data_IF_778853832815
#
_entry.id   IF_778853832815
#
_cell.length_a   1.000
_cell.length_b   1.000
_cell.length_c   1.000
_cell.angle_alpha   90.00
_cell.angle_beta   90.00
_cell.angle_gamma   90.00
#
_symmetry.space_group_name_H-M   'P 1'
#
loop_
_entity.id
_entity.type
_entity.pdbx_description
1 polymer ?
#
# COMPACT_ATOMS: atom_id res chain seq x y z
N UNK A 1 3.35 -18.86 28.89
CA UNK A 1 3.35 -20.15 28.70
C UNK A 1 4.37 -21.10 29.83
N UNK A 2 3.83 -22.12 30.40
CA UNK A 2 4.53 -23.09 31.27
C UNK A 2 4.77 -24.02 31.14
N UNK A 3 6.05 -25.06 31.26
CA UNK A 3 6.36 -26.09 31.00
C UNK A 3 6.60 -26.99 32.24
N UNK A 4 6.15 -28.00 32.02
CA UNK A 4 6.34 -29.34 33.30
C UNK A 4 6.31 -30.70 32.42
N UNK A 5 6.71 -31.31 33.27
CA UNK A 5 7.01 -33.11 32.86
C UNK A 5 5.93 -33.71 32.65
N UNK A 6 5.88 -34.86 32.30
CA UNK A 6 4.43 -35.47 31.78
C UNK A 6 4.20 -36.61 33.23
N UNK A 7 5.10 -36.74 34.02
CA UNK A 7 4.72 -36.92 35.67
C UNK A 7 4.07 -36.16 36.45
N UNK A 8 4.83 -34.87 36.13
CA UNK A 8 3.93 -33.81 37.10
C UNK A 8 2.82 -33.45 36.56
N UNK A 9 2.60 -33.63 35.06
CA UNK A 9 0.71 -33.56 34.81
C UNK A 9 0.18 -34.53 35.01
N UNK A 10 0.18 -36.09 35.13
CA UNK A 10 -0.37 -37.05 35.86
C UNK A 10 -1.12 -36.71 37.27
N UNK A 11 -0.47 -36.07 37.97
CA UNK A 11 -0.63 -36.31 39.13
C UNK A 11 -1.20 -34.94 39.51
N UNK A 12 -2.03 -33.85 38.78
CA UNK A 12 -2.44 -32.34 38.71
C UNK A 12 -3.07 -32.30 37.89
N UNK A 13 -4.09 -32.85 36.47
CA UNK A 13 -4.29 -33.06 35.96
C UNK A 13 -5.31 -31.55 35.32
N UNK A 14 -6.24 -31.66 36.86
CA UNK A 14 -7.17 -30.61 36.49
C UNK A 14 -6.67 -29.04 36.68
N UNK A 15 -5.76 -28.74 37.51
CA UNK A 15 -5.00 -27.99 37.46
C UNK A 15 -4.30 -27.39 36.49
N UNK A 16 -3.68 -28.23 35.56
CA UNK A 16 -2.83 -27.36 34.11
C UNK A 16 -4.09 -27.50 33.12
N UNK A 17 -5.39 -28.31 33.66
CA UNK A 17 -6.30 -28.04 32.51
C UNK A 17 -6.70 -26.96 32.97
N UNK A 18 -7.11 -26.16 34.11
CA UNK A 18 -7.44 -24.39 34.41
C UNK A 18 -6.33 -23.30 33.52
N UNK A 19 -5.38 -24.11 33.88
CA UNK A 19 -4.24 -23.38 33.53
C UNK A 19 -3.94 -23.11 32.34
N UNK A 20 -4.17 -23.97 31.57
CA UNK A 20 -4.46 -24.21 30.30
C UNK A 20 -5.80 -23.27 29.06
N UNK A 21 -6.13 -22.68 30.02
CA UNK A 21 -7.73 -21.87 29.72
C UNK A 21 -7.24 -20.88 29.29
N UNK A 22 -5.85 -19.96 30.23
CA UNK A 22 -5.57 -18.62 30.36
C UNK A 22 -4.01 -18.91 29.55
N UNK A 23 -3.35 -19.95 30.21
CA UNK A 23 -2.05 -19.61 28.89
C UNK A 23 -1.73 -20.91 27.94
N UNK A 24 -1.12 -21.39 27.10
CA UNK A 24 -0.80 -22.85 27.18
C UNK A 24 0.59 -23.61 27.56
N UNK A 25 0.39 -24.53 28.19
CA UNK A 25 1.05 -25.20 28.93
C UNK A 25 1.39 -26.39 27.98
N UNK A 26 3.18 -25.95 28.10
CA UNK A 26 3.85 -27.13 27.26
C UNK A 26 4.36 -28.71 28.00
N UNK A 27 3.38 -29.61 27.71
CA UNK A 27 4.26 -30.89 28.80
C UNK A 27 5.67 -31.67 28.31
N UNK A 28 6.39 -32.17 28.57
CA UNK A 28 7.46 -33.12 27.88
C UNK A 28 7.33 -34.17 28.92
N UNK A 29 8.38 -35.45 27.85
CA UNK A 29 9.04 -36.30 28.20
C UNK A 29 9.80 -37.02 27.75
N UNK A 30 10.71 -37.17 28.82
CA UNK A 30 12.40 -37.39 28.76
C UNK A 30 13.17 -36.12 28.64
N UNK A 31 12.90 -35.15 28.76
CA UNK A 31 13.27 -33.59 28.44
C UNK A 31 12.97 -32.74 27.43
N UNK A 32 12.03 -33.76 26.50
CA UNK A 32 11.78 -33.16 24.71
C UNK A 32 10.14 -32.61 25.22
N UNK A 33 10.13 -32.12 23.77
CA UNK A 33 8.52 -31.81 23.62
C UNK A 33 7.66 -32.39 23.36
N UNK A 34 6.63 -32.77 24.02
CA UNK A 34 5.88 -33.90 23.79
C UNK A 34 4.70 -33.02 23.47
N UNK A 35 3.62 -32.49 23.83
CA UNK A 35 2.30 -31.99 23.69
C UNK A 35 2.17 -30.80 24.60
N UNK A 36 1.11 -30.16 23.75
CA UNK A 36 0.89 -29.09 24.66
C UNK A 36 -0.79 -28.54 24.85
N UNK A 37 -1.04 -28.62 25.61
CA UNK A 37 -2.17 -28.72 26.46
C UNK A 37 -2.85 -26.69 26.39
N UNK A 38 -3.66 -26.75 25.58
CA UNK A 38 -4.69 -25.16 25.27
C UNK A 38 -5.97 -25.37 25.42
N UNK A 39 -6.80 -23.98 25.66
CA UNK A 39 -8.09 -24.12 25.49
C UNK A 39 -8.67 -24.16 24.22
N UNK A 40 -9.48 -25.13 24.31
CA UNK A 40 -10.68 -25.52 22.89
C UNK A 40 -10.84 -23.97 22.01
N UNK A 41 -10.72 -22.80 22.44
CA UNK A 41 -11.29 -21.50 21.91
C UNK A 41 -9.89 -21.11 21.14
N UNK A 42 -8.37 -21.53 21.98
CA UNK A 42 -7.16 -20.70 21.51
C UNK A 42 -6.89 -21.81 20.41
N UNK A 43 -7.24 -23.04 20.72
CA UNK A 43 -7.31 -24.23 19.81
C UNK A 43 -7.91 -23.55 18.36
N UNK A 44 -9.02 -23.69 18.65
CA UNK A 44 -9.77 -23.19 17.28
C UNK A 44 -9.50 -22.11 16.49
N UNK A 45 -9.32 -20.92 17.39
CA UNK A 45 -8.56 -19.54 16.85
C UNK A 45 -7.17 -19.93 15.88
N UNK A 46 -6.34 -21.03 16.38
CA UNK A 46 -5.08 -21.52 15.91
C UNK A 46 -5.37 -21.78 14.20
N UNK A 47 -6.70 -23.13 14.33
CA UNK A 47 -6.76 -23.87 13.04
C UNK A 47 -7.79 -23.11 12.58
N UNK A 48 -8.46 -22.61 12.77
CA UNK A 48 -9.19 -20.83 11.85
C UNK A 48 -8.35 -20.55 11.51
N UNK A 49 -7.56 -19.74 12.29
CA UNK A 49 -5.77 -19.25 11.02
C UNK A 49 -5.27 -20.83 10.48
N UNK A 50 -4.79 -21.63 10.71
CA UNK A 50 -4.39 -22.59 9.98
C UNK A 50 -5.02 -23.83 9.39
N UNK A 51 -6.11 -24.10 9.31
CA UNK A 51 -6.89 -24.91 8.45
C UNK A 51 -7.18 -24.17 7.62
N UNK A 52 -6.80 -24.67 6.43
CA UNK A 52 -7.16 -23.79 5.07
C UNK A 52 -8.14 -22.77 4.58
N UNK A 53 -7.68 -21.62 5.39
CA UNK A 53 -8.12 -20.51 4.24
C UNK A 53 -7.29 -20.71 3.03
N UNK A 54 -8.04 -20.42 1.74
CA UNK A 54 -7.56 -20.01 0.70
C UNK A 54 -7.38 -18.88 0.92
N UNK A 55 -6.09 -18.72 -0.18
CA UNK A 55 -5.48 -17.47 -0.30
C UNK A 55 -6.31 -16.21 -0.46
N UNK A 56 -7.65 -16.21 -1.31
CA UNK A 56 -8.52 -15.14 -1.23
C UNK A 56 -9.53 -15.06 0.15
N UNK A 57 -9.49 -16.30 0.84
CA UNK A 57 -10.10 -15.63 2.40
C UNK A 57 -9.46 -14.78 3.01
N UNK A 58 -7.99 -14.95 2.73
CA UNK A 58 -6.55 -14.06 3.53
C UNK A 58 -7.10 -12.67 3.26
N UNK A 59 -6.77 -12.73 1.54
CA UNK A 59 -6.50 -11.58 0.98
C UNK A 59 -8.17 -10.95 1.61
N UNK A 60 -9.35 -11.22 1.45
CA UNK A 60 -10.34 -10.87 1.97
C UNK A 60 -10.61 -10.52 3.32
N UNK A 61 -10.21 -11.29 4.43
CA UNK A 61 -10.17 -11.13 5.61
C UNK A 61 -9.52 -9.87 6.04
N UNK A 62 -8.09 -9.38 4.95
CA UNK A 62 -6.84 -8.23 5.21
C UNK A 62 -8.04 -7.09 5.16
N UNK A 63 -8.35 -6.96 3.74
CA UNK A 63 -9.63 -5.99 3.67
C UNK A 63 -10.63 -5.43 4.48
N UNK A 64 -11.30 -6.47 4.94
CA UNK A 64 -12.44 -6.57 5.84
C UNK A 64 -11.51 -5.92 7.03
N UNK A 65 -10.63 -6.59 7.77
CA UNK A 65 -9.85 -5.84 9.12
C UNK A 65 -9.53 -4.59 8.95
N UNK A 66 -8.83 -4.21 7.75
CA UNK A 66 -8.66 -2.59 7.13
C UNK A 66 -10.07 -1.67 7.32
N UNK A 67 -10.95 -2.25 6.81
CA UNK A 67 -12.38 -1.32 6.65
C UNK A 67 -12.85 -1.12 8.09
N UNK A 68 -12.47 -2.18 9.10
CA UNK A 68 -13.38 -2.23 10.32
C UNK A 68 -12.20 -1.27 10.90
N UNK A 69 -11.06 -1.50 11.16
CA UNK A 69 -10.06 -0.24 11.45
C UNK A 69 -10.24 0.99 11.18
N UNK A 70 -10.55 1.69 9.84
CA UNK A 70 -10.48 3.06 9.48
C UNK A 70 -11.86 3.21 9.34
N UNK A 71 -13.02 3.22 9.84
CA UNK A 71 -14.60 3.17 9.64
C UNK A 71 -14.77 4.38 8.80
N UNK A 72 -14.10 5.51 9.48
CA UNK A 72 -14.56 7.15 8.91
C UNK A 72 -13.99 7.15 7.74
N UNK A 73 -12.50 6.68 7.58
CA UNK A 73 -11.85 6.53 6.39
C UNK A 73 -13.16 6.02 5.48
N UNK A 74 -13.21 4.54 5.70
CA UNK A 74 -14.54 3.90 4.87
C UNK A 74 -15.59 5.02 4.66
N UNK A 75 -16.26 5.42 5.11
CA UNK A 75 -17.48 6.08 5.33
C UNK A 75 -17.29 7.69 4.12
N UNK A 76 -16.16 8.21 3.93
CA UNK A 76 -15.16 9.20 2.86
C UNK A 76 -15.10 8.59 1.74
N UNK A 77 -14.70 7.61 1.81
CA UNK A 77 -14.57 6.71 0.73
C UNK A 77 -16.18 6.19 -0.25
N UNK A 78 -17.19 5.80 0.58
CA UNK A 78 -17.94 5.53 -0.14
C UNK A 78 -19.14 6.98 -0.41
N UNK A 79 -18.59 7.76 0.38
CA UNK A 79 -19.07 9.68 -0.25
C UNK A 79 -18.76 9.74 -1.31
N UNK A 80 -17.34 9.68 -1.66
CA UNK A 80 -16.59 9.87 -2.28
C UNK A 80 -16.78 8.98 -3.90
N UNK A 81 -17.05 7.74 -4.00
CA UNK A 81 -17.81 7.03 -4.75
C UNK A 81 -19.06 6.91 -4.97
N UNK A 82 -19.89 7.82 -4.26
CA UNK A 82 -21.56 8.25 -4.91
C UNK A 82 -21.55 9.65 -5.83
N UNK A 83 -20.46 10.55 -5.30
CA UNK A 83 -20.14 11.63 -5.83
C UNK A 83 -19.60 11.53 -7.59
N UNK A 84 -18.46 10.67 -7.52
CA UNK A 84 -17.67 10.27 -8.38
C UNK A 84 -18.19 9.88 -9.29
N UNK A 85 -19.09 8.65 -8.90
CA UNK A 85 -19.64 7.45 -10.04
C UNK A 85 -20.83 7.88 -10.57
N UNK A 86 -21.44 8.77 -9.45
CA UNK A 86 -22.78 9.57 -10.02
C UNK A 86 -22.47 10.43 -10.80
N UNK A 87 -21.47 10.89 -11.30
CA UNK A 87 -21.18 12.17 -13.10
C UNK A 87 -21.39 11.10 -13.94
N UNK A 88 -20.92 9.40 -13.79
CA UNK A 88 -21.40 8.63 -14.86
C UNK A 88 -22.05 7.04 -14.44
N UNK A 89 -23.11 7.36 -14.48
CA UNK A 89 -23.92 6.79 -13.75
C UNK A 89 -24.44 5.22 -14.03
N UNK A 90 -24.21 4.91 -15.66
CA UNK A 90 -23.95 3.71 -16.72
C UNK A 90 -22.48 3.01 -16.67
N UNK A 91 -21.80 3.45 -15.63
CA UNK A 91 -20.36 2.73 -15.90
C UNK A 91 -20.29 1.94 -14.61
N UNK A 92 -18.71 1.22 -14.40
CA UNK A 92 -18.30 0.78 -13.41
C UNK A 92 -17.52 1.91 -12.45
N UNK A 93 -17.51 3.17 -12.84
CA UNK A 93 -16.68 4.17 -11.93
C UNK A 93 -16.89 4.07 -10.53
N UNK A 94 -17.85 4.09 -9.59
CA UNK A 94 -18.71 4.10 -8.27
C UNK A 94 -17.69 2.69 -7.96
N UNK A 95 -18.26 1.67 -8.67
CA UNK A 95 -17.30 0.30 -8.08
C UNK A 95 -15.36 0.75 -8.17
N UNK A 96 -15.34 0.90 -9.40
CA UNK A 96 -13.50 1.45 -9.31
C UNK A 96 -12.69 2.06 -8.43
N UNK A 97 -13.85 3.44 -7.72
CA UNK A 97 -13.77 4.10 -6.63
C UNK A 97 -13.49 3.59 -5.51
N UNK A 98 -14.47 2.79 -4.83
CA UNK A 98 -14.31 2.03 -3.86
C UNK A 98 -13.46 0.99 -3.98
N UNK A 99 -13.16 0.79 -4.76
CA UNK A 99 -12.37 -0.76 -4.87
C UNK A 99 -10.62 0.39 -4.65
N UNK A 100 -10.37 1.14 -4.93
CA UNK A 100 -9.35 2.45 -4.73
C UNK A 100 -9.38 2.47 -3.42
N UNK A 101 -10.61 2.83 -2.80
CA UNK A 101 -10.48 2.99 -1.32
C UNK A 101 -10.24 1.82 -0.62
N UNK A 102 -10.50 1.05 -0.77
CA UNK A 102 -10.73 -0.38 -0.15
C UNK A 102 -8.73 -0.60 0.22
N UNK A 103 -8.19 -0.31 -1.00
CA UNK A 103 -7.06 -0.54 -1.08
C UNK A 103 -6.05 0.47 -0.53
N UNK A 104 -6.42 1.90 -0.27
CA UNK A 104 -6.37 2.55 0.50
C UNK A 104 -6.01 2.88 1.77
N UNK A 105 -7.58 1.63 2.60
CA UNK A 105 -7.07 1.36 3.81
C UNK A 105 -6.35 0.41 4.28
N UNK A 106 -6.07 -1.03 3.14
CA UNK A 106 -5.22 -2.06 3.45
C UNK A 106 -3.79 -1.39 3.43
N UNK A 107 -3.46 -0.35 2.55
CA UNK A 107 -2.26 0.62 2.49
C UNK A 107 -1.93 1.00 4.24
N UNK A 108 -2.87 1.95 3.91
CA UNK A 108 -2.63 2.77 5.72
C UNK A 108 -2.52 2.10 6.70
N UNK A 109 -3.26 0.48 6.57
CA UNK A 109 -2.62 -0.44 8.14
C UNK A 109 -1.52 -0.83 8.04
N UNK A 110 -0.91 -0.93 6.63
CA UNK A 110 0.72 -1.69 6.12
C UNK A 110 1.55 -0.29 6.56
N UNK A 111 1.05 0.88 6.30
CA UNK A 111 2.13 2.30 6.43
C UNK A 111 1.85 2.20 8.28
N UNK A 112 1.17 2.07 8.42
CA UNK A 112 1.15 2.28 10.49
C UNK A 112 1.90 0.88 11.20
N UNK A 113 2.48 -0.23 10.42
CA UNK A 113 2.88 -1.34 10.47
C UNK A 113 4.30 -0.69 10.45
N UNK A 114 4.44 -0.39 9.77
CA UNK A 114 5.98 0.38 8.92
C UNK A 114 6.88 0.66 10.17
N UNK A 115 8.05 -0.66 10.54
CA UNK A 115 8.76 0.39 11.30
C UNK A 115 10.08 0.18 11.06
N UNK A 116 11.18 1.33 11.08
CA UNK A 116 11.92 1.80 9.98
C UNK A 116 13.23 0.95 10.95
N UNK A 117 13.37 0.66 12.25
CA UNK A 117 13.97 0.27 12.89
C UNK A 117 14.36 -1.27 13.33
N UNK A 118 13.69 -2.23 12.96
CA UNK A 118 13.59 -3.64 13.24
C UNK A 118 14.35 -4.69 12.66
N UNK A 119 15.73 -4.66 13.00
CA UNK A 119 16.90 -5.30 12.50
C UNK A 119 15.99 -7.17 12.87
N UNK A 120 16.63 -7.73 12.36
CA UNK A 120 16.76 -9.74 11.80
C UNK A 120 15.02 -9.85 11.99
N UNK A 121 14.28 -9.51 12.16
CA UNK A 121 12.77 -9.88 12.61
C UNK A 121 11.39 -8.80 11.51
N UNK A 122 12.64 -8.17 10.65
CA UNK A 122 11.50 -7.28 9.51
C UNK A 122 10.42 -8.51 8.75
N UNK A 123 9.58 -8.69 8.78
CA UNK A 123 8.90 -9.53 7.12
C UNK A 123 9.77 -8.64 6.12
N UNK A 124 10.51 -9.37 5.54
CA UNK A 124 11.48 -9.43 4.17
C UNK A 124 10.60 -8.52 2.98
N UNK A 125 8.97 -8.79 3.08
CA UNK A 125 8.10 -8.82 1.92
C UNK A 125 7.26 -7.98 2.49
N UNK A 126 6.88 -7.57 3.26
CA UNK A 126 5.82 -6.32 3.64
C UNK A 126 6.14 -5.29 2.90
N UNK A 127 6.92 -4.64 3.20
CA UNK A 127 7.51 -3.04 2.17
C UNK A 127 7.38 -3.31 0.89
N UNK A 128 7.86 -4.52 0.22
CA UNK A 128 7.35 -5.17 -1.02
C UNK A 128 5.92 -5.14 -1.79
N UNK A 129 5.23 -5.98 -0.71
CA UNK A 129 4.00 -5.48 -0.95
C UNK A 129 3.17 -4.23 -0.94
N UNK A 130 3.39 -3.44 0.36
CA UNK A 130 3.47 -2.10 -0.03
C UNK A 130 3.35 -0.95 -1.13
N UNK A 131 4.83 -1.32 -1.69
CA UNK A 131 5.36 -0.68 -2.51
C UNK A 131 4.35 -1.26 -3.93
N UNK A 132 4.21 -2.51 -3.98
CA UNK A 132 3.76 -2.98 -5.26
C UNK A 132 2.03 -2.01 -5.40
N UNK A 133 2.07 -2.57 -4.31
CA UNK A 133 0.25 -1.96 -3.82
C UNK A 133 -0.09 -0.53 -3.95
N UNK A 134 0.95 0.13 -3.92
CA UNK A 134 0.93 1.99 -3.87
C UNK A 134 0.88 2.04 -5.06
N UNK A 135 1.94 1.03 -6.05
CA UNK A 135 2.30 1.81 -7.18
C UNK A 135 0.97 1.03 -8.12
N UNK A 136 0.04 -0.11 -7.80
CA UNK A 136 -1.48 -0.16 -8.12
C UNK A 136 -2.28 0.83 -8.00
N UNK A 137 -2.16 1.41 -6.87
CA UNK A 137 -3.21 2.42 -6.47
C UNK A 137 -3.06 3.73 -6.85
N UNK A 138 -1.44 4.43 -7.12
CA UNK A 138 -1.81 5.28 -8.53
C UNK A 138 -1.96 4.93 -10.04
N UNK A 139 -1.61 4.02 -9.95
CA UNK A 139 -2.37 3.33 -11.81
C UNK A 139 -3.68 3.65 -11.78
N UNK A 140 -4.70 3.25 -10.74
CA UNK A 140 -6.55 3.02 -10.71
C UNK A 140 -6.68 4.61 -10.65
N UNK A 141 -5.87 5.26 -9.33
CA UNK A 141 -6.34 6.40 -9.67
C UNK A 141 -6.08 7.19 -10.28
N UNK A 142 -4.96 7.65 -11.40
CA UNK A 142 -4.97 8.17 -12.38
C UNK A 142 -5.78 7.74 -13.23
N UNK A 143 -6.06 6.77 -13.89
CA UNK A 143 -7.04 6.05 -14.62
C UNK A 143 -8.43 6.92 -14.66
N UNK A 144 -9.28 6.79 -13.47
CA UNK A 144 -10.22 7.36 -12.72
C UNK A 144 -10.05 9.13 -12.73
N UNK A 145 -8.79 9.85 -12.71
CA UNK A 145 -8.67 11.29 -12.67
C UNK A 145 -8.61 11.46 -14.26
N UNK A 146 -8.03 10.77 -14.91
CA UNK A 146 -8.05 11.18 -16.69
C UNK A 146 -9.43 10.66 -17.39
N UNK A 147 -10.24 9.77 -16.95
CA UNK A 147 -10.96 9.62 -17.53
C UNK A 147 -12.30 10.92 -17.18
N UNK A 148 -12.15 11.05 -15.82
CA UNK A 148 -12.79 12.58 -15.32
C UNK A 148 -12.54 13.68 -16.13
N UNK A 149 -11.28 14.17 -16.39
CA UNK A 149 -10.60 15.11 -17.28
C UNK A 149 -10.85 14.82 -18.38
N UNK A 150 -11.15 13.50 -19.31
CA UNK A 150 -11.37 13.30 -21.00
C UNK A 150 -13.20 13.36 -20.87
N UNK A 151 -13.64 13.81 -19.92
CA UNK A 151 -15.49 13.72 -19.67
C UNK A 151 -15.81 14.88 -19.20
N UNK A 152 -14.94 15.79 -19.36
CA UNK A 152 -15.33 16.88 -18.64
C UNK A 152 -16.40 16.66 -17.37
N UNK A 153 -16.26 16.15 -16.43
CA UNK A 153 -17.04 16.17 -15.54
C UNK A 153 -16.22 16.20 -14.07
N UNK A 154 -14.92 16.75 -14.23
CA UNK A 154 -14.64 16.85 -12.68
C UNK A 154 -14.80 18.47 -12.09
N UNK A 155 -14.58 18.72 -10.72
CA UNK A 155 -14.63 19.91 -9.98
C UNK A 155 -13.79 20.94 -10.94
N UNK A 156 -14.14 21.56 -11.66
CA UNK A 156 -13.47 22.61 -11.93
C UNK A 156 -12.38 23.65 -10.95
N UNK A 157 -11.49 22.99 -10.45
CA UNK A 157 -10.49 23.56 -9.15
C UNK A 157 -9.09 23.36 -9.57
N UNK A 158 -8.84 24.49 -8.92
CA UNK A 158 -6.83 24.21 -8.70
C UNK A 158 -5.94 23.46 -8.26
N UNK A 159 -6.81 22.82 -7.53
CA UNK A 159 -6.80 21.48 -6.27
C UNK A 159 -6.49 20.12 -7.13
N UNK A 160 -7.41 20.10 -8.10
CA UNK A 160 -8.07 18.81 -8.98
C UNK A 160 -7.34 18.80 -10.35
N UNK A 161 -6.73 19.69 -10.55
CA UNK A 161 -5.80 19.81 -11.91
C UNK A 161 -4.10 19.67 -11.50
N UNK A 162 -3.56 20.06 -10.21
CA UNK A 162 -2.43 20.21 -9.49
C UNK A 162 -2.61 18.24 -9.41
N UNK A 163 -4.10 17.74 -8.93
CA UNK A 163 -3.91 16.32 -8.31
C UNK A 163 -3.51 15.62 -9.55
N UNK A 164 -4.29 15.89 -11.17
CA UNK A 164 -4.24 15.46 -12.03
C UNK A 164 -2.50 15.21 -12.67
N UNK A 165 -2.26 16.65 -12.70
CA UNK A 165 -0.48 16.72 -12.48
C UNK A 165 0.58 15.60 -12.09
N UNK A 166 0.00 14.95 -10.45
CA UNK A 166 1.17 14.78 -10.14
C UNK A 166 0.82 13.41 -10.40
N UNK A 167 -0.37 12.67 -10.72
CA UNK A 167 -0.87 11.21 -10.92
C UNK A 167 0.32 11.09 -12.17
N UNK A 168 -0.42 12.35 -13.05
CA UNK A 168 0.38 12.12 -14.56
C UNK A 168 1.69 11.92 -14.42
N UNK A 169 2.72 12.67 -13.41
CA UNK A 169 3.76 12.73 -13.36
C UNK A 169 4.24 11.43 -12.70
N UNK A 170 3.68 10.60 -12.02
CA UNK A 170 4.07 9.38 -11.38
C UNK A 170 3.85 8.24 -12.22
N UNK A 171 2.28 8.20 -13.00
CA UNK A 171 2.44 7.22 -13.62
C UNK A 171 3.02 6.57 -14.92
N UNK A 172 3.65 8.05 -15.45
CA UNK A 172 4.90 7.37 -16.56
C UNK A 172 6.26 7.28 -16.07
N UNK A 173 6.67 7.37 -14.55
CA UNK A 173 8.00 6.40 -14.69
C UNK A 173 7.58 5.52 -13.86
N UNK A 174 6.56 5.35 -13.56
CA UNK A 174 6.12 3.88 -12.70
C UNK A 174 5.97 2.57 -13.51
N UNK A 175 4.84 3.07 -14.80
CA UNK A 175 4.51 2.06 -15.50
C UNK A 175 4.73 1.66 -16.77
N UNK A 176 5.65 3.27 -17.11
CA UNK A 176 6.21 3.47 -18.38
C UNK A 176 7.74 3.47 -18.64
N UNK A 177 8.46 3.39 -17.42
CA UNK A 177 9.54 3.81 -17.22
C UNK A 177 10.15 5.46 -18.18
N UNK A 178 9.52 6.11 -18.27
CA UNK A 178 9.82 7.21 -18.60
C UNK A 178 9.07 8.54 -18.28
N UNK A 179 10.14 9.60 -18.77
CA UNK A 179 9.41 10.78 -17.62
C UNK A 179 7.81 11.47 -18.66
N UNK A 180 7.12 11.78 -17.75
CA UNK A 180 6.38 12.54 -18.24
C UNK A 180 6.30 13.74 -19.08
N UNK A 181 6.09 13.47 -20.37
CA UNK A 181 5.82 14.52 -21.54
C UNK A 181 4.87 14.77 -21.75
N UNK A 182 4.47 16.39 -22.09
CA UNK A 182 3.22 16.46 -23.60
C UNK A 182 3.64 16.05 -24.97
N UNK A 183 2.99 15.78 -25.32
CA UNK A 183 3.62 15.76 -27.22
C UNK A 183 4.27 16.52 -27.77
N UNK A 184 4.35 18.01 -27.46
CA UNK A 184 4.83 18.89 -28.02
C UNK A 184 6.37 18.79 -27.39
N UNK A 185 7.05 18.45 -25.76
CA UNK A 185 7.69 18.26 -24.97
C UNK A 185 8.44 16.82 -26.16
N UNK A 186 7.56 15.85 -26.35
CA UNK A 186 8.51 14.79 -27.10
C UNK A 186 8.78 14.77 -28.37
N UNK A 187 8.16 15.61 -29.46
CA UNK A 187 7.98 16.45 -30.54
C UNK A 187 9.62 17.24 -30.57
N UNK A 188 9.49 18.42 -29.48
CA UNK A 188 10.54 18.90 -29.68
C UNK A 188 12.29 17.78 -29.06
N UNK A 189 12.09 16.50 -28.70
CA UNK A 189 12.85 15.96 -28.47
C UNK A 189 14.19 16.64 -27.28
N UNK A 190 13.47 17.47 -26.04
CA UNK A 190 14.11 18.04 -25.17
C UNK A 190 15.01 17.11 -24.42
N UNK A 191 16.64 17.42 -24.37
CA UNK A 191 17.24 16.91 -23.59
C UNK A 191 17.35 17.40 -22.12
N UNK A 192 16.92 16.38 -21.14
CA UNK A 192 16.99 16.44 -19.67
C UNK A 192 17.92 16.18 -19.37
N UNK A 193 18.97 17.51 -18.21
CA UNK A 193 19.92 16.29 -17.29
C UNK A 193 19.35 16.05 -16.28
N UNK A 194 19.71 14.81 -15.98
CA UNK A 194 19.00 14.29 -14.50
C UNK A 194 20.15 14.41 -13.58
N UNK A 195 20.46 14.84 -12.26
CA UNK A 195 21.17 14.63 -11.67
C UNK A 195 20.93 12.97 -10.99
N UNK A 196 22.67 12.19 -11.18
CA UNK A 196 22.30 10.93 -10.52
C UNK A 196 22.63 11.07 -8.77
N UNK A 197 21.27 9.98 -9.15
CA UNK A 197 21.01 9.40 -7.22
C UNK A 197 21.31 8.21 -7.17
N UNK A 198 22.46 7.80 -5.94
CA UNK A 198 22.87 8.97 -5.25
C UNK A 198 24.48 9.66 -5.74
N UNK A 199 24.56 11.16 -5.88
CA UNK A 199 25.60 11.57 -6.28
C UNK A 199 26.66 11.43 -5.60
N UNK A 200 27.66 10.04 -6.85
CA UNK A 200 29.16 9.94 -6.50
C UNK A 200 29.81 11.41 -6.88
N UNK A 201 30.67 11.74 -6.31
CA UNK A 201 31.84 13.14 -6.84
C UNK A 201 32.02 13.75 -8.11
N UNK A 202 31.64 12.31 -8.92
CA UNK A 202 32.05 12.46 -10.88
C UNK A 202 31.16 12.05 -11.95
N UNK A 203 30.10 12.06 -11.02
CA UNK A 203 28.91 12.07 -11.68
C UNK A 203 28.48 12.42 -12.72
N UNK A 204 28.64 12.70 -14.13
CA UNK A 204 28.23 13.01 -15.17
C UNK A 204 26.15 13.12 -15.09
N UNK A 205 25.64 14.26 -14.96
CA UNK A 205 24.53 14.54 -15.50
C UNK A 205 24.10 13.12 -16.08
N UNK A 206 22.96 12.48 -15.94
CA UNK A 206 22.54 11.43 -17.33
C UNK A 206 21.73 12.57 -17.81
N UNK A 207 22.09 12.21 -19.77
CA UNK A 207 21.10 12.59 -20.13
C UNK A 207 19.67 12.35 -20.90
N UNK A 208 18.76 11.93 -20.31
CA UNK A 208 17.54 11.51 -20.97
C UNK A 208 16.80 12.24 -22.21
N UNK A 209 16.72 11.29 -23.38
CA UNK A 209 16.52 11.50 -24.15
C UNK A 209 15.19 10.96 -24.85
N UNK A 210 13.70 11.50 -25.25
CA UNK A 210 12.78 10.82 -25.19
C UNK A 210 12.75 9.55 -26.79
N UNK A 211 13.33 10.21 -27.56
CA UNK A 211 13.74 9.19 -28.50
C UNK A 211 14.67 7.94 -28.77
N UNK A 212 15.55 8.28 -27.34
CA UNK A 212 16.15 6.81 -27.35
C UNK A 212 15.48 5.69 -26.94
N UNK A 213 15.64 4.24 -27.50
CA UNK A 213 14.95 3.15 -27.36
C UNK A 213 15.75 2.58 -26.12
N UNK A 214 16.86 3.53 -25.53
CA UNK A 214 17.38 2.46 -24.53
C UNK A 214 17.09 3.58 -23.17
N UNK A 215 16.17 4.62 -23.20
CA UNK A 215 16.43 5.28 -22.13
C UNK A 215 15.20 4.69 -21.40
N UNK A 216 16.19 4.55 -19.73
CA UNK A 216 15.61 3.97 -18.52
C UNK A 216 15.72 4.77 -17.49
N UNK A 217 14.91 4.91 -16.84
CA UNK A 217 14.56 6.34 -15.88
C UNK A 217 13.99 5.79 -14.45
N UNK A 218 14.33 5.22 -13.44
CA UNK A 218 13.94 4.66 -12.12
C UNK A 218 14.24 6.07 -11.43
N UNK A 219 12.84 6.68 -10.97
CA UNK A 219 13.02 7.66 -10.09
C UNK A 219 13.41 7.21 -9.02
N UNK A 220 14.24 7.94 -7.75
CA UNK A 220 14.29 7.71 -6.60
C UNK A 220 12.61 7.47 -6.13
N UNK A 221 12.99 6.19 -5.37
CA UNK A 221 11.88 5.65 -4.22
C UNK A 221 12.57 5.70 -2.93
N UNK A 222 11.60 6.35 -2.12
CA UNK A 222 11.33 6.60 -0.61
C UNK A 222 10.02 5.84 0.65
N UNK A 223 10.45 6.26 1.25
CA UNK A 223 9.43 6.03 2.78
C UNK A 223 9.74 7.09 3.53
N UNK A 224 8.44 7.78 3.83
CA UNK A 224 7.79 9.51 4.63
C UNK A 224 7.86 9.01 5.96
N UNK A 225 7.73 9.54 6.62
CA UNK A 225 7.67 9.67 8.02
C UNK A 225 6.62 8.68 8.76
N UNK A 226 5.29 8.56 7.82
CA UNK A 226 4.29 8.02 8.05
C UNK A 226 4.35 6.59 7.69
N UNK A 227 5.51 6.09 6.95
CA UNK A 227 5.63 4.60 6.25
C UNK A 227 5.07 4.55 4.93
N UNK A 228 4.35 5.60 4.41
CA UNK A 228 3.90 6.03 3.47
C UNK A 228 5.06 5.65 1.75
N UNK A 229 5.33 5.61 1.00
CA UNK A 229 6.31 5.07 -0.41
C UNK A 229 5.40 6.69 -1.00
N UNK A 230 6.93 7.18 -1.28
CA UNK A 230 7.27 8.32 -1.45
C UNK A 230 7.89 8.23 -3.34
N UNK A 231 7.91 9.33 -4.12
CA UNK A 231 8.75 8.95 -5.24
C UNK A 231 8.97 10.29 -5.99
N UNK A 232 10.33 10.39 -6.43
CA UNK A 232 10.29 11.81 -6.58
C UNK A 232 9.91 11.70 -7.82
N UNK A 233 9.48 12.92 -8.69
CA UNK A 233 9.29 12.97 -9.86
C UNK A 233 9.57 14.56 -10.68
N UNK A 234 10.03 14.40 -11.62
CA UNK A 234 10.38 15.56 -12.57
C UNK A 234 9.38 16.36 -13.46
N UNK A 235 9.37 17.25 -13.06
CA UNK A 235 8.46 17.84 -14.25
C UNK A 235 8.97 18.91 -15.49
N UNK A 236 9.22 18.88 -16.67
CA UNK A 236 9.97 19.27 -17.36
C UNK A 236 9.36 20.74 -17.74
N UNK A 237 7.71 20.71 -17.86
CA UNK A 237 7.27 22.12 -18.31
C UNK A 237 7.62 23.37 -16.77
N UNK A 238 7.76 22.98 -15.62
CA UNK A 238 8.11 23.56 -14.75
C UNK A 238 10.19 23.73 -14.59
N UNK A 239 10.70 22.78 -14.67
CA UNK A 239 11.90 22.45 -14.68
C UNK A 239 12.57 22.01 -12.96
N UNK A 240 11.10 21.89 -12.34
CA UNK A 240 11.59 20.97 -10.66
C UNK A 240 10.81 19.94 -10.46
N UNK A 241 11.92 19.37 -9.55
CA UNK A 241 11.60 18.44 -9.26
C UNK A 241 11.25 17.84 -7.66
N UNK A 242 10.20 17.56 -7.58
CA UNK A 242 9.44 17.15 -5.85
C UNK A 242 9.76 15.50 -5.76
N UNK A 243 8.93 15.14 -4.22
CA UNK A 243 8.47 14.40 -3.59
C UNK A 243 7.36 14.25 -3.06
N UNK A 244 6.90 13.20 -4.18
CA UNK A 244 5.20 12.74 -4.09
C UNK A 244 5.06 11.71 -3.44
N UNK A 245 4.02 11.98 -2.19
CA UNK A 245 3.52 10.89 -0.98
C UNK A 245 2.63 9.97 -1.53
N UNK A 246 2.09 8.69 -1.63
CA UNK A 246 1.03 7.91 -2.10
C UNK A 246 -0.47 8.45 -1.28
N UNK A 247 0.14 8.41 -0.08
CA UNK A 247 -0.58 8.65 1.36
C UNK A 247 -1.41 10.19 0.95
N UNK A 248 -0.83 11.25 1.01
CA UNK A 248 -1.06 12.54 0.75
C UNK A 248 -2.27 12.58 -0.67
N UNK A 249 -1.85 11.83 -1.76
CA UNK A 249 -2.51 11.90 -2.90
C UNK A 249 -4.44 11.15 -2.70
N UNK A 250 -3.98 10.30 -1.69
CA UNK A 250 -4.95 9.73 -1.57
C UNK A 250 -6.17 10.60 -0.63
N UNK A 251 -5.45 11.54 0.14
CA UNK A 251 -6.26 12.47 0.93
C UNK A 251 -6.54 13.50 0.42
N UNK A 252 -5.79 14.28 -0.51
CA UNK A 252 -6.25 15.30 -1.66
C UNK A 252 -7.27 14.94 -2.52
N UNK A 253 -7.34 13.52 -3.29
CA UNK A 253 -8.82 12.97 -3.58
C UNK A 253 -9.78 12.72 -2.82
N UNK A 254 -9.89 12.79 -1.45
CA UNK A 254 -10.80 12.66 -0.88
C UNK A 254 -11.19 14.20 -0.06
N UNK A 255 -10.06 14.66 -0.27
CA UNK A 255 -11.06 16.06 -0.11
C UNK A 255 -11.42 16.67 -0.87
N UNK A 256 -11.13 16.23 -2.59
CA UNK A 256 -12.46 16.84 -3.30
C UNK A 256 -13.27 16.20 -3.37
N UNK A 257 -13.32 15.82 -3.13
CA UNK A 257 -14.65 14.27 -2.93
C UNK A 257 -16.06 13.77 -1.71
N UNK A 258 -15.48 14.23 -0.38
CA UNK A 258 -16.00 13.76 0.87
C UNK A 258 -16.36 14.64 1.03
N UNK A 259 -16.22 16.03 1.08
CA UNK A 259 -16.81 17.40 1.44
C UNK A 259 -18.33 17.32 1.55
#
# INVERSE_FOLDING_TARGET
>A
MIKINAAEFQRKPGEYQQRAQQEPVEITRHGRRDIVLMSADHYDQLTTFGAARSVGHLISLAFSHAMAKQSALHSKWITASAKVGGRLPRSLLMASVQSLGQQDMLLRCMEEEFTPTSGAQADPFGFHHQSRMSVQWIADAYEIVRLLEERQIWPMSEEFESLSNDLRLLRAPLMQHAIATTSEQRDANVLIALAATPARGDDKAEEYLHSDPQRAMIMPSGVSSRGSVMWMVVDIGTGDDRWIERRQLSERLLTLWSS
#
